data_IF_817570914647
#
_entry.id   IF_817570914647
#
_cell.length_a   1.000
_cell.length_b   1.000
_cell.length_c   1.000
_cell.angle_alpha   90.00
_cell.angle_beta   90.00
_cell.angle_gamma   90.00
#
_symmetry.space_group_name_H-M   'P 1'
#
loop_
_entity.id
_entity.type
_entity.pdbx_description
1 polymer ?
#
# COMPACT_ATOMS: atom_id res chain seq x y z
N UNK A 1 14.54 7.85 7.03
CA UNK A 1 14.22 9.48 6.75
C UNK A 1 13.64 9.60 5.42
N UNK A 2 12.96 10.19 4.43
CA UNK A 2 12.48 9.77 3.00
C UNK A 2 13.22 11.04 2.28
N UNK A 3 14.06 10.38 1.03
CA UNK A 3 14.95 11.09 0.51
C UNK A 3 15.04 11.78 -0.61
N UNK A 4 14.77 13.36 -0.76
CA UNK A 4 14.84 14.36 -1.40
C UNK A 4 15.61 14.30 -2.89
N UNK A 5 15.19 14.45 -4.02
CA UNK A 5 15.86 14.20 -5.25
C UNK A 5 16.59 12.81 -5.47
N UNK A 6 17.40 12.54 -6.44
CA UNK A 6 18.68 11.86 -6.59
C UNK A 6 17.68 10.74 -7.82
N UNK A 7 18.61 9.46 -7.93
CA UNK A 7 18.00 8.92 -9.13
C UNK A 7 16.98 8.15 -9.19
N UNK A 8 15.95 7.61 -10.12
CA UNK A 8 15.15 6.43 -9.78
C UNK A 8 15.37 5.46 -9.02
N UNK A 9 13.85 4.58 -8.67
CA UNK A 9 14.26 3.34 -7.56
C UNK A 9 13.13 2.51 -8.60
N UNK A 10 13.64 1.38 -8.27
CA UNK A 10 13.02 -0.02 -9.17
C UNK A 10 11.95 -0.48 -8.27
N UNK A 11 10.69 -0.27 -8.35
CA UNK A 11 9.86 -1.11 -7.71
C UNK A 11 9.99 -2.96 -8.35
N UNK A 12 9.67 -3.44 -7.17
CA UNK A 12 9.29 -4.95 -7.09
C UNK A 12 7.98 -5.03 -8.65
N UNK A 13 8.18 -5.99 -9.35
CA UNK A 13 7.29 -6.04 -10.19
C UNK A 13 7.20 -7.68 -10.66
N UNK A 14 5.82 -8.34 -10.34
CA UNK A 14 5.88 -9.66 -10.13
C UNK A 14 6.43 -10.32 -10.95
N UNK A 15 6.72 -11.69 -10.74
CA UNK A 15 7.59 -11.86 -12.21
C UNK A 15 6.39 -12.36 -13.91
N UNK A 16 5.18 -12.59 -13.22
CA UNK A 16 4.03 -13.41 -14.66
C UNK A 16 4.18 -11.65 -15.34
N UNK A 17 4.37 -10.58 -14.80
CA UNK A 17 4.34 -9.07 -15.54
C UNK A 17 5.38 -8.61 -16.37
N UNK A 18 6.45 -9.73 -15.59
CA UNK A 18 7.95 -9.66 -16.65
C UNK A 18 7.83 -10.38 -17.65
N UNK A 19 7.20 -11.79 -17.57
CA UNK A 19 7.21 -12.89 -18.72
C UNK A 19 6.34 -11.92 -20.36
N UNK A 20 5.85 -11.15 -19.81
CA UNK A 20 5.04 -10.45 -20.71
C UNK A 20 5.89 -9.86 -21.67
N UNK A 21 7.43 -9.29 -21.60
CA UNK A 21 7.98 -8.92 -22.38
C UNK A 21 8.87 -10.00 -23.06
N UNK A 22 9.55 -9.32 -24.26
CA UNK A 22 10.31 -10.58 -25.11
C UNK A 22 11.43 -10.59 -24.72
N UNK A 23 12.42 -9.84 -23.89
CA UNK A 23 13.25 -10.33 -22.89
C UNK A 23 12.96 -9.61 -21.31
N UNK A 24 12.38 -10.76 -20.42
CA UNK A 24 11.79 -10.31 -19.24
C UNK A 24 12.52 -9.68 -18.11
N UNK A 25 12.49 -8.83 -17.87
CA UNK A 25 13.46 -8.07 -16.93
C UNK A 25 14.72 -7.19 -17.50
N UNK A 26 14.39 -7.32 -18.94
CA UNK A 26 15.69 -6.37 -19.70
C UNK A 26 15.49 -4.85 -19.12
N UNK A 27 16.54 -4.25 -19.48
CA UNK A 27 16.56 -2.85 -18.63
C UNK A 27 15.40 -2.98 -17.56
N UNK A 28 15.27 -3.42 -16.64
CA UNK A 28 14.83 -3.49 -15.21
C UNK A 28 15.62 -3.70 -14.09
N UNK A 29 16.15 -2.71 -13.47
CA UNK A 29 16.59 -2.69 -12.21
C UNK A 29 16.80 -3.17 -11.06
N UNK A 30 17.62 -3.37 -10.06
CA UNK A 30 17.43 -3.64 -8.59
C UNK A 30 17.17 -2.49 -7.84
N UNK A 31 16.31 -2.45 -6.57
CA UNK A 31 17.14 -1.12 -5.92
C UNK A 31 16.72 -2.19 -4.75
N UNK A 32 17.10 -1.92 -3.11
CA UNK A 32 17.25 -2.18 -1.92
C UNK A 32 16.01 -1.59 -1.27
N UNK A 33 15.53 -2.16 -0.13
CA UNK A 33 14.08 -1.25 0.91
C UNK A 33 13.61 -0.02 1.01
N UNK A 34 15.37 0.63 1.48
CA UNK A 34 15.25 2.15 1.34
C UNK A 34 15.19 3.03 0.52
N UNK A 35 16.01 2.12 -0.59
CA UNK A 35 15.82 3.12 -2.03
C UNK A 35 14.54 3.02 -2.36
N UNK A 36 13.96 2.31 -2.07
CA UNK A 36 12.71 2.10 -2.64
C UNK A 36 11.53 2.73 -1.72
N UNK A 37 11.65 3.32 -0.11
CA UNK A 37 10.88 3.82 0.39
C UNK A 37 10.55 5.27 0.27
N UNK A 38 9.95 5.64 -0.71
CA UNK A 38 10.00 7.05 -1.67
C UNK A 38 8.66 6.99 -2.69
N UNK A 39 8.30 8.66 -2.93
CA UNK A 39 7.09 8.79 -3.68
C UNK A 39 7.34 8.22 -4.82
N UNK A 40 5.87 7.89 -5.40
CA UNK A 40 5.45 7.49 -7.25
C UNK A 40 6.67 8.24 -7.83
N UNK A 41 6.85 9.80 -7.60
CA UNK A 41 7.51 10.46 -8.74
C UNK A 41 8.88 10.15 -8.89
N UNK A 42 9.41 9.22 -8.19
CA UNK A 42 10.81 8.66 -8.28
C UNK A 42 10.91 7.29 -9.14
N UNK A 43 9.82 6.63 -9.14
CA UNK A 43 10.03 5.51 -10.19
C UNK A 43 10.58 5.05 -11.06
N UNK A 44 11.23 4.22 -11.70
CA UNK A 44 11.63 4.44 -12.90
C UNK A 44 10.88 3.81 -13.89
N UNK A 45 10.27 4.82 -15.21
CA UNK A 45 9.70 4.60 -16.02
C UNK A 45 10.02 3.77 -16.92
N UNK A 46 9.46 2.78 -17.83
CA UNK A 46 10.03 1.92 -19.17
C UNK A 46 8.55 2.36 -20.06
N UNK A 47 8.83 2.66 -20.83
CA UNK A 47 7.38 2.74 -22.04
C UNK A 47 6.88 1.78 -22.09
N UNK A 48 7.70 0.68 -22.46
CA UNK A 48 6.85 -0.67 -23.01
C UNK A 48 6.12 -1.57 -21.23
N UNK A 49 6.65 -1.09 -20.11
CA UNK A 49 6.33 -1.39 -18.88
C UNK A 49 5.97 -1.22 -18.00
N UNK A 50 4.49 -0.27 -17.70
CA UNK A 50 3.97 0.07 -16.38
C UNK A 50 3.55 -0.58 -15.39
N UNK A 51 3.28 -0.34 -14.45
CA UNK A 51 3.24 -1.26 -13.26
C UNK A 51 2.19 -1.14 -12.99
N UNK A 52 1.57 -2.50 -12.85
CA UNK A 52 -0.14 -2.42 -13.11
C UNK A 52 -0.82 -1.71 -11.83
N UNK A 53 0.03 -1.96 -11.07
CA UNK A 53 -0.49 -1.31 -9.71
C UNK A 53 -0.93 0.65 -10.20
N UNK A 54 0.34 0.68 -10.57
CA UNK A 54 0.09 2.10 -10.89
C UNK A 54 -1.08 2.97 -11.80
N UNK A 55 -0.60 1.32 -13.04
CA UNK A 55 -1.96 1.41 -13.97
C UNK A 55 -3.40 1.60 -13.35
N UNK A 56 -3.69 0.94 -13.01
CA UNK A 56 -4.78 0.82 -11.99
C UNK A 56 -5.67 2.24 -11.55
N UNK A 57 -4.39 3.04 -11.03
CA UNK A 57 -4.52 4.18 -10.09
C UNK A 57 -4.28 5.51 -11.31
N UNK A 58 -4.83 5.38 -12.57
CA UNK A 58 -4.94 6.30 -13.60
C UNK A 58 -3.42 7.32 -13.75
N UNK A 59 -2.78 5.98 -13.68
CA UNK A 59 -1.14 6.46 -14.18
C UNK A 59 -1.05 7.41 -15.32
N UNK A 60 -0.36 8.38 -15.41
CA UNK A 60 -0.28 9.22 -16.94
C UNK A 60 0.31 8.06 -17.58
N UNK A 61 -0.29 8.15 -19.52
CA UNK A 61 0.06 8.13 -20.58
C UNK A 61 1.74 8.04 -20.80
N UNK A 62 2.43 6.65 -21.29
CA UNK A 62 3.87 6.96 -21.50
C UNK A 62 4.44 7.62 -23.07
N UNK A 63 3.13 7.17 -23.44
CA UNK A 63 3.46 7.33 -25.65
C UNK A 63 3.34 8.84 -25.71
N UNK A 64 2.15 9.26 -24.57
CA UNK A 64 1.52 10.50 -25.51
C UNK A 64 1.65 11.57 -24.04
N UNK A 65 1.39 12.92 -24.54
CA UNK A 65 0.89 13.93 -23.60
C UNK A 65 -0.69 13.68 -23.22
N UNK A 66 -0.48 13.56 -21.61
CA UNK A 66 -1.69 13.55 -20.83
C UNK A 66 -2.43 15.22 -20.05
N UNK A 67 -2.47 16.14 -21.01
CA UNK A 67 -3.10 17.54 -20.19
C UNK A 67 -3.50 17.69 -18.49
N UNK A 68 -4.08 16.27 -18.47
CA UNK A 68 -5.04 16.05 -17.35
C UNK A 68 -5.11 14.80 -16.72
N UNK A 69 -4.87 14.34 -15.75
CA UNK A 69 -5.27 13.07 -15.18
C UNK A 69 -6.50 13.05 -14.73
N UNK A 70 -7.23 11.73 -15.53
CA UNK A 70 -8.22 11.36 -15.12
C UNK A 70 -8.42 10.57 -13.59
N UNK A 71 -9.58 10.97 -12.56
CA UNK A 71 -9.39 10.18 -11.34
C UNK A 71 -11.04 9.51 -11.22
N UNK A 72 -10.60 8.11 -11.53
CA UNK A 72 -11.76 7.38 -11.52
C UNK A 72 -12.05 6.79 -10.36
N UNK A 73 -13.11 6.40 -9.68
CA UNK A 73 -13.70 5.58 -8.45
C UNK A 73 -13.67 4.17 -9.11
N UNK A 74 -13.29 3.06 -9.01
CA UNK A 74 -13.84 1.83 -9.58
C UNK A 74 -13.89 0.81 -8.69
N UNK A 75 -14.59 -0.13 -8.37
CA UNK A 75 -14.55 -0.84 -7.55
C UNK A 75 -13.17 -2.12 -7.67
N UNK A 76 -12.44 -2.25 -8.80
CA UNK A 76 -11.75 -3.24 -9.08
C UNK A 76 -10.54 -2.45 -8.56
N UNK A 77 -10.36 -1.24 -7.96
CA UNK A 77 -9.12 -0.41 -7.49
C UNK A 77 -8.75 -0.88 -5.93
N UNK A 78 -9.77 -0.66 -5.39
CA UNK A 78 -9.68 -1.39 -3.97
C UNK A 78 -9.50 -3.15 -3.70
N UNK A 79 -10.08 -4.05 -5.20
CA UNK A 79 -9.30 -5.17 -5.06
C UNK A 79 -8.33 -5.15 -5.62
N UNK A 80 -7.67 -4.27 -6.39
CA UNK A 80 -6.15 -4.37 -6.66
C UNK A 80 -5.64 -3.79 -5.47
N UNK A 81 -5.94 -3.03 -4.51
CA UNK A 81 -5.01 -3.03 -3.60
C UNK A 81 -4.85 -4.06 -2.21
N UNK A 82 -6.01 -4.71 -1.91
CA UNK A 82 -6.29 -6.07 -1.25
C UNK A 82 -5.24 -7.73 -2.14
N UNK A 83 -5.24 -7.53 -3.39
CA UNK A 83 -4.45 -8.40 -3.56
C UNK A 83 -2.81 -7.52 -3.96
N UNK A 84 -2.95 -6.92 -3.77
CA UNK A 84 -0.76 -6.26 -4.51
C UNK A 84 0.01 -7.07 -3.06
N UNK A 85 1.13 -7.70 -3.49
CA UNK A 85 2.28 -7.53 -3.15
C UNK A 85 3.04 -6.12 -2.32
N UNK A 86 2.42 -5.11 -2.85
CA UNK A 86 2.91 -4.16 -2.19
C UNK A 86 2.36 -3.43 -1.14
N UNK A 87 1.00 -3.47 -1.55
CA UNK A 87 -0.36 -2.78 0.02
C UNK A 87 0.36 -4.19 1.09
N UNK A 88 0.06 -5.24 0.90
CA UNK A 88 0.04 -6.55 1.96
C UNK A 88 1.63 -6.22 3.03
N UNK A 89 3.07 -6.02 1.49
CA UNK A 89 3.95 -5.84 2.44
C UNK A 89 4.09 -4.24 3.24
N UNK A 90 3.40 -3.60 2.33
CA UNK A 90 3.35 -2.09 3.13
C UNK A 90 2.20 -2.14 4.73
N UNK A 91 1.30 -3.28 5.02
CA UNK A 91 0.67 -3.35 5.78
C UNK A 91 0.91 -4.24 6.86
N UNK A 92 2.18 -4.94 6.44
CA UNK A 92 2.71 -5.82 7.31
C UNK A 92 3.97 -4.68 8.50
N UNK A 93 4.69 -4.11 7.41
CA UNK A 93 5.49 -3.23 8.03
C UNK A 93 5.17 -2.45 9.11
N UNK A 94 3.36 -1.80 8.72
CA UNK A 94 2.75 -0.79 9.46
C UNK A 94 2.46 -1.19 10.84
N UNK A 95 2.01 -2.79 10.60
CA UNK A 95 1.76 -3.22 12.01
C UNK A 95 2.49 -3.74 12.74
N UNK A 96 3.91 -4.13 11.72
CA UNK A 96 5.42 -4.10 12.95
C UNK A 96 5.81 -2.66 13.32
N UNK A 97 5.33 -1.59 12.67
CA UNK A 97 5.83 -0.24 13.80
C UNK A 97 4.73 0.09 14.88
N UNK A 98 3.24 -0.44 14.89
CA UNK A 98 2.26 -0.35 15.84
C UNK A 98 2.54 -1.29 16.66
N UNK A 99 3.03 -2.58 16.62
CA UNK A 99 3.22 -3.09 17.84
C UNK A 99 4.42 -2.84 18.76
N UNK A 100 5.50 -1.91 17.98
CA UNK A 100 6.57 -1.28 18.63
C UNK A 100 6.54 -0.20 19.20
N UNK A 101 5.49 0.48 19.15
CA UNK A 101 4.65 1.81 19.34
C UNK A 101 4.17 1.32 20.48
N UNK A 102 2.88 0.43 20.61
CA UNK A 102 2.17 0.10 21.97
C UNK A 102 2.67 -1.45 21.74
N UNK A 103 3.24 -1.62 22.88
CA UNK A 103 3.36 -3.03 23.18
C UNK A 103 2.18 -3.40 24.26
N UNK A 104 1.46 -4.48 23.44
CA UNK A 104 0.58 -5.10 24.32
C UNK A 104 -1.01 -4.69 24.70
N UNK A 105 -0.94 -3.39 23.61
CA UNK A 105 -2.10 -2.60 23.85
C UNK A 105 -2.90 -2.75 22.18
N UNK A 106 -3.73 -3.58 22.03
CA UNK A 106 -4.40 -3.62 20.57
C UNK A 106 -5.38 -2.13 20.60
N UNK A 107 -5.91 -1.88 21.34
CA UNK A 107 -6.75 -0.40 21.80
C UNK A 107 -6.16 0.84 21.04
N UNK A 108 -4.83 0.91 21.77
CA UNK A 108 -3.86 1.85 21.30
C UNK A 108 -3.35 1.50 19.91
N UNK A 109 -2.95 0.22 19.32
CA UNK A 109 -2.35 0.37 18.27
C UNK A 109 -3.53 0.22 17.19
N UNK A 110 -4.92 0.36 17.18
CA UNK A 110 -5.85 0.02 16.60
C UNK A 110 -6.47 2.08 16.38
N UNK A 111 -6.03 2.08 17.14
CA UNK A 111 -6.28 4.29 17.40
C UNK A 111 -5.36 4.68 16.79
N UNK A 112 -3.62 4.42 17.46
CA UNK A 112 -2.66 5.10 16.52
C UNK A 112 -2.87 4.51 14.81
N UNK A 113 -3.27 3.20 14.33
CA UNK A 113 -3.33 2.96 13.06
C UNK A 113 -4.43 3.91 12.21
N UNK A 114 -5.82 3.71 12.77
CA UNK A 114 -6.88 4.53 12.24
C UNK A 114 -6.01 5.80 12.58
N UNK A 115 -5.50 6.97 13.12
CA UNK A 115 -5.17 8.20 13.49
C UNK A 115 -4.36 8.26 11.76
N UNK A 116 -3.68 7.52 11.75
CA UNK A 116 -2.31 7.77 10.46
C UNK A 116 -2.76 7.60 9.22
N UNK A 117 -3.95 6.36 9.06
CA UNK A 117 -4.37 6.43 8.25
C UNK A 117 -5.80 7.35 7.52
N UNK A 118 -6.43 7.77 8.51
CA UNK A 118 -7.78 8.94 8.02
C UNK A 118 -7.37 10.27 8.40
N UNK A 119 -5.77 10.70 8.74
CA UNK A 119 -5.44 12.25 9.44
C UNK A 119 -6.37 12.88 10.08
N UNK A 120 -7.79 12.21 11.04
CA UNK A 120 -8.49 12.70 11.91
C UNK A 120 -8.58 12.12 12.98
N UNK A 121 -9.60 12.61 13.86
CA UNK A 121 -9.74 12.02 15.62
C UNK A 121 -10.51 10.87 15.31
N UNK A 122 -9.94 9.66 15.84
CA UNK A 122 -10.73 8.44 15.89
C UNK A 122 -11.75 8.45 16.96
N UNK A 123 -13.08 7.55 16.85
CA UNK A 123 -13.78 7.77 17.92
C UNK A 123 -13.74 6.26 18.76
N UNK A 124 -14.06 6.17 20.10
CA UNK A 124 -14.29 4.53 20.51
C UNK A 124 -14.80 3.87 20.08
N UNK A 125 -15.95 4.34 19.29
CA UNK A 125 -16.72 3.00 18.52
C UNK A 125 -15.59 2.41 17.41
N UNK A 126 -15.41 3.20 16.70
CA UNK A 126 -14.03 3.30 15.35
C UNK A 126 -12.84 2.24 16.20
N UNK A 127 -12.84 2.64 17.25
CA UNK A 127 -11.45 1.56 18.23
C UNK A 127 -11.63 0.55 18.64
N UNK A 128 -13.02 0.24 18.84
CA UNK A 128 -13.83 -1.27 19.34
C UNK A 128 -14.27 -1.83 17.83
N UNK A 129 -14.51 -1.12 17.23
CA UNK A 129 -14.89 -2.21 15.88
C UNK A 129 -13.55 -2.65 15.58
N UNK A 130 -12.27 -2.18 15.80
CA UNK A 130 -11.16 -2.69 14.76
C UNK A 130 -10.91 -3.52 15.84
N UNK A 131 -10.67 -3.34 17.09
CA UNK A 131 -10.25 -4.43 17.97
C UNK A 131 -11.22 -5.68 17.61
N UNK A 132 -12.39 -5.46 17.69
CA UNK A 132 -13.49 -6.97 17.61
C UNK A 132 -13.10 -7.33 16.54
N UNK A 133 -12.45 -6.36 15.01
CA UNK A 133 -12.10 -7.28 13.91
C UNK A 133 -11.21 -8.32 14.38
N UNK A 134 -10.21 -7.42 14.44
CA UNK A 134 -8.78 -8.28 15.07
C UNK A 134 -8.71 -9.98 15.90
N UNK A 135 -10.08 -9.96 17.15
CA UNK A 135 -10.33 -10.69 17.70
C UNK A 135 -10.74 -11.75 16.88
N UNK A 136 -11.62 -11.41 16.33
CA UNK A 136 -12.64 -12.42 15.12
C UNK A 136 -11.24 -13.01 13.94
N UNK A 137 -10.58 -12.31 13.91
CA UNK A 137 -9.42 -12.68 12.64
C UNK A 137 -8.83 -13.88 13.31
N UNK A 138 -8.33 -13.80 15.18
CA UNK A 138 -7.81 -14.41 15.79
C UNK A 138 -8.78 -15.88 16.14
N UNK A 139 -10.07 -15.57 16.48
CA UNK A 139 -10.77 -17.10 16.66
C UNK A 139 -11.15 -17.85 15.35
N UNK A 140 -10.99 -17.26 14.47
CA UNK A 140 -10.83 -17.95 12.97
C UNK A 140 -9.52 -18.33 12.73
N UNK A 141 -8.23 -18.71 13.84
CA UNK A 141 -7.46 -19.06 13.57
C UNK A 141 -6.17 -18.35 12.96
N UNK A 142 -6.35 -16.88 12.65
CA UNK A 142 -5.63 -16.27 11.98
C UNK A 142 -4.55 -15.83 13.55
N UNK A 143 -3.07 -15.65 12.64
CA UNK A 143 -1.89 -15.45 13.98
C UNK A 143 -2.16 -13.81 14.17
N UNK A 144 -2.29 -13.52 15.79
CA UNK A 144 -1.81 -12.02 16.17
C UNK A 144 -1.44 -10.98 15.40
N UNK A 145 -0.48 -11.62 15.18
CA UNK A 145 0.47 -10.51 13.70
C UNK A 145 -0.48 -10.34 12.45
N UNK A 146 -0.80 -11.73 11.84
CA UNK A 146 -1.33 -11.37 10.70
C UNK A 146 -3.40 -10.99 10.70
N UNK A 147 -3.38 -11.11 11.73
CA UNK A 147 -4.56 -10.36 12.08
C UNK A 147 -4.47 -8.75 12.41
N UNK A 148 -3.67 -8.28 12.78
CA UNK A 148 -3.44 -7.15 12.80
C UNK A 148 -2.78 -6.45 11.34
N UNK A 149 -2.03 -7.09 10.93
CA UNK A 149 -1.61 -7.31 8.82
C UNK A 149 -2.63 -6.62 8.51
N UNK A 150 -3.78 -7.67 8.78
CA UNK A 150 -5.00 -7.44 7.57
C UNK A 150 -5.51 -5.88 8.44
N UNK A 151 -5.85 -6.22 9.59
CA UNK A 151 -6.73 -5.14 10.10
C UNK A 151 -5.40 -3.63 9.32
N UNK A 152 -4.24 -3.30 9.35
CA UNK A 152 -3.60 -2.61 8.52
C UNK A 152 -3.98 -2.69 6.94
N UNK A 153 -4.64 -3.65 6.50
CA UNK A 153 -4.50 -3.62 5.42
C UNK A 153 -5.83 -3.53 5.22
N UNK A 154 -6.75 -3.49 5.41
CA UNK A 154 -8.36 -3.01 5.34
C UNK A 154 -8.46 -1.52 5.92
N UNK A 155 -7.44 -0.99 6.80
CA UNK A 155 -7.24 0.30 6.95
C UNK A 155 -6.87 1.01 5.41
N UNK A 156 -5.99 0.78 4.23
CA UNK A 156 -5.30 1.23 3.64
C UNK A 156 -6.69 0.88 2.44
N UNK A 157 -7.47 0.49 2.73
CA UNK A 157 -9.08 0.09 1.49
C UNK A 157 -10.35 1.08 1.78
N UNK A 158 -10.07 1.71 3.13
CA UNK A 158 -11.21 2.24 3.46
C UNK A 158 -11.46 3.78 2.40
N UNK A 159 -12.02 4.37 2.60
CA UNK A 159 -12.38 5.44 1.18
C UNK A 159 -11.77 6.88 2.33
N UNK A 160 -11.55 6.94 3.21
CA UNK A 160 -10.72 8.19 3.95
C UNK A 160 -9.09 7.76 3.30
N UNK A 161 -8.78 7.02 3.10
CA UNK A 161 -7.39 6.93 3.09
C UNK A 161 -7.17 7.42 1.49
N UNK A 162 -7.83 6.80 0.76
CA UNK A 162 -7.66 7.32 -1.38
C UNK A 162 -7.99 8.36 -1.46
N UNK A 163 -8.78 9.18 -0.75
CA UNK A 163 -9.48 10.64 -1.01
C UNK A 163 -9.15 11.78 0.42
N UNK A 164 -8.58 12.55 -0.17
CA UNK A 164 -8.55 14.14 0.29
C UNK A 164 -9.36 15.06 -0.21
N UNK A 165 -10.40 14.50 1.17
CA UNK A 165 -11.33 16.10 0.83
C UNK A 165 -11.27 16.85 1.36
#
# INVERSE_FOLDING_TARGET
MCRWGGPSFYPIIAPEVLHGQSRPGAGWGSSNEEQRARRAIYIFVKRSLVLPLMANFDFADVDSSCPVRFTTTQPTQSLSLLNSDFTNRQAGIFADFLRKQSPDNLSNQIQHALSQVTQRRVTEEEINRGVQLVDQLIEMGVSERDALKYFCLVSYNLNEFLYID
#
